data_IF_299411321501
#
_entry.id   IF_299411321501
#
_cell.length_a   1.000
_cell.length_b   1.000
_cell.length_c   1.000
_cell.angle_alpha   90.00
_cell.angle_beta   90.00
_cell.angle_gamma   90.00
#
_symmetry.space_group_name_H-M   'P 1'
#
loop_
_entity.id
_entity.type
_entity.pdbx_description
1 polymer ?
#
# COMPACT_ATOMS: atom_id res chain seq x y z
N UNK A 1 -4.84 -19.44 2.37
CA UNK A 1 -4.06 -17.94 1.85
C UNK A 1 -4.84 -17.15 1.36
N UNK A 2 -4.21 -15.70 1.63
CA UNK A 2 -4.60 -14.63 1.14
C UNK A 2 -3.63 -13.64 0.43
N UNK A 3 -4.13 -13.21 -0.85
CA UNK A 3 -2.65 -11.95 -1.56
C UNK A 3 -3.38 -11.43 -2.12
N UNK A 4 -3.22 -9.67 -1.07
CA UNK A 4 -3.89 -8.73 -1.96
C UNK A 4 -2.66 -8.37 -3.35
N UNK A 5 -3.08 -8.08 -4.42
CA UNK A 5 -1.81 -7.48 -5.32
C UNK A 5 -2.73 -6.40 -6.27
N UNK A 6 -1.66 -6.15 -7.10
CA UNK A 6 -2.07 -4.98 -8.25
C UNK A 6 -2.49 -5.60 -9.77
N UNK A 7 -3.76 -5.16 -10.11
CA UNK A 7 -4.00 -6.10 -11.52
C UNK A 7 -4.57 -4.86 -12.46
N UNK A 8 -4.33 -5.33 -13.68
CA UNK A 8 -4.74 -4.21 -14.31
C UNK A 8 -5.94 -4.17 -15.25
N UNK A 9 -7.12 -3.76 -15.30
CA UNK A 9 -8.17 -3.78 -16.15
C UNK A 9 -7.62 -4.17 -17.27
N UNK A 10 -8.85 -4.37 -18.06
CA UNK A 10 -8.96 -4.54 -19.53
C UNK A 10 -8.68 -2.95 -20.40
N UNK A 11 -9.09 -1.65 -19.82
CA UNK A 11 -9.54 -0.59 -19.89
C UNK A 11 -8.07 0.65 -19.46
N UNK A 12 -6.72 -0.78 -18.84
CA UNK A 12 -5.33 -0.02 -18.76
C UNK A 12 -5.91 0.58 -17.41
N UNK A 13 -6.78 0.69 -16.69
CA UNK A 13 -6.78 1.30 -15.10
C UNK A 13 -6.20 0.19 -14.03
N UNK A 14 -5.32 0.06 -13.69
CA UNK A 14 -5.02 -1.01 -12.28
C UNK A 14 -6.05 -0.22 -11.16
N UNK A 15 -5.89 -1.70 -10.53
CA UNK A 15 -7.09 -1.98 -9.48
C UNK A 15 -6.30 -2.71 -8.09
N UNK A 16 -6.39 -2.74 -6.75
CA UNK A 16 -6.17 -3.49 -5.87
C UNK A 16 -7.21 -4.98 -6.16
N UNK A 17 -6.73 -5.99 -6.30
CA UNK A 17 -7.79 -7.13 -5.66
C UNK A 17 -7.07 -8.14 -5.02
N UNK A 18 -7.89 -8.93 -4.93
CA UNK A 18 -7.90 -10.22 -3.30
C UNK A 18 -7.91 -11.59 -4.23
N UNK A 19 -6.80 -12.33 -3.81
CA UNK A 19 -6.85 -13.63 -4.12
C UNK A 19 -6.78 -14.09 -3.50
N UNK A 20 -6.84 -15.56 -3.30
CA UNK A 20 -6.85 -16.98 -2.15
C UNK A 20 -6.40 -17.94 -2.84
N UNK A 21 -5.79 -18.81 -1.88
CA UNK A 21 -5.18 -19.92 -1.95
C UNK A 21 -5.48 -21.10 -0.83
N UNK A 22 -5.54 -21.99 -1.52
CA UNK A 22 -5.61 -23.18 -0.15
C UNK A 22 -3.76 -24.13 -0.09
N UNK A 23 -3.14 -23.96 -1.02
CA UNK A 23 -1.98 -24.68 -1.55
C UNK A 23 -0.64 -23.53 -1.39
N UNK A 24 -0.95 -22.88 -1.79
CA UNK A 24 0.12 -21.45 -2.05
C UNK A 24 0.26 -21.79 -3.47
N UNK A 25 -0.23 -22.73 -4.17
CA UNK A 25 0.22 -22.90 -5.58
C UNK A 25 -0.32 -21.95 -6.59
N UNK A 26 -1.97 -22.52 -6.27
CA UNK A 26 -3.02 -22.54 -7.10
C UNK A 26 -3.72 -20.69 -6.63
N UNK A 27 -4.04 -20.30 -6.82
CA UNK A 27 -4.54 -18.91 -6.71
C UNK A 27 -5.86 -18.28 -7.69
N UNK A 28 -6.82 -18.00 -7.29
CA UNK A 28 -7.71 -17.94 -7.58
C UNK A 28 -8.76 -16.27 -7.16
N UNK A 29 -9.08 -15.60 -8.05
CA UNK A 29 -9.52 -14.36 -7.76
C UNK A 29 -10.53 -14.50 -6.40
N UNK A 30 -10.82 -13.59 -5.13
CA UNK A 30 -11.62 -13.94 -4.22
C UNK A 30 -12.60 -13.01 -4.57
N UNK A 31 -12.74 -12.49 -4.89
CA UNK A 31 -13.72 -11.36 -5.52
C UNK A 31 -13.90 -11.17 -6.81
N UNK A 32 -14.96 -10.85 -7.15
CA UNK A 32 -15.44 -10.21 -8.46
C UNK A 32 -15.32 -9.03 -8.90
N UNK A 33 -14.96 -7.76 -8.27
CA UNK A 33 -14.46 -6.58 -7.91
C UNK A 33 -13.34 -5.65 -7.18
N UNK A 34 -12.51 -4.93 -7.39
CA UNK A 34 -11.68 -4.55 -6.72
C UNK A 34 -12.08 -4.24 -5.15
N UNK A 35 -10.71 -5.12 -4.30
CA UNK A 35 -10.91 -4.52 -2.83
C UNK A 35 -10.88 -2.96 -2.33
N UNK A 36 -9.78 -2.60 -3.40
CA UNK A 36 -9.53 -0.97 -3.42
C UNK A 36 -9.95 -0.14 -4.48
N UNK A 37 -11.03 -0.02 -4.79
CA UNK A 37 -11.20 1.04 -6.00
C UNK A 37 -10.40 2.58 -6.06
N UNK A 38 -10.47 3.07 -7.11
CA UNK A 38 -9.75 3.91 -7.50
C UNK A 38 -10.72 5.00 -7.25
N UNK A 39 -9.66 6.15 -6.65
CA UNK A 39 -10.10 7.72 -6.23
C UNK A 39 -10.03 8.81 -7.60
N UNK A 40 -11.23 9.11 -8.16
CA UNK A 40 -10.69 9.84 -9.36
C UNK A 40 -10.22 11.48 -8.24
N UNK A 41 -8.96 11.83 -8.68
CA UNK A 41 -8.50 13.05 -8.23
C UNK A 41 -7.81 13.46 -7.13
N UNK A 42 -7.99 12.30 -6.31
CA UNK A 42 -6.96 11.85 -5.28
C UNK A 42 -5.58 10.93 -5.74
N UNK A 43 -4.91 11.17 -4.72
CA UNK A 43 -3.40 10.42 -4.46
C UNK A 43 -2.87 9.40 -4.96
N UNK A 44 -4.25 8.60 -5.30
CA UNK A 44 -4.24 7.56 -5.23
C UNK A 44 -5.63 6.87 -6.40
N UNK A 45 -5.71 8.07 -7.39
CA UNK A 45 -6.28 7.97 -8.62
C UNK A 45 -5.94 6.95 -9.75
N UNK A 46 -4.16 6.55 -9.91
CA UNK A 46 -3.83 6.18 -10.79
C UNK A 46 -2.86 5.05 -10.04
N UNK A 47 -2.29 4.50 -8.97
CA UNK A 47 -1.87 3.23 -8.53
C UNK A 47 -2.50 3.16 -7.17
N UNK A 48 -2.68 1.78 -7.22
CA UNK A 48 -2.92 1.46 -5.03
C UNK A 48 -2.09 0.07 -5.57
N UNK A 49 -1.04 -0.04 -5.06
CA UNK A 49 -0.12 -1.01 -5.05
C UNK A 49 0.18 -1.91 -3.48
N UNK A 50 0.04 -3.05 -3.15
CA UNK A 50 -0.16 -3.76 -2.08
C UNK A 50 1.89 -3.46 -1.69
N UNK A 51 2.29 -2.49 -0.74
CA UNK A 51 3.74 -2.27 -0.33
C UNK A 51 4.24 -3.81 0.44
N UNK A 52 4.72 -3.41 1.75
CA UNK A 52 4.84 -4.20 3.05
C UNK A 52 3.60 -5.23 3.19
N UNK A 53 4.41 -6.49 3.78
CA UNK A 53 3.10 -7.80 4.51
C UNK A 53 2.53 -6.77 5.22
N UNK A 54 1.01 -6.92 4.78
CA UNK A 54 0.01 -6.30 6.24
C UNK A 54 -0.15 -7.01 7.49
N UNK A 55 -0.36 -6.03 8.72
CA UNK A 55 -0.28 -6.64 9.94
C UNK A 55 -1.46 -6.35 10.48
N UNK A 56 -2.11 -7.84 11.04
CA UNK A 56 -2.92 -8.00 11.42
C UNK A 56 -2.92 -7.86 12.71
N UNK A 57 -3.87 -7.15 13.27
CA UNK A 57 -4.44 -5.96 14.52
C UNK A 57 -5.88 -6.47 15.16
N UNK A 58 -6.19 -5.73 15.85
CA UNK A 58 -7.66 -6.50 16.72
C UNK A 58 -8.60 -5.12 15.48
N UNK A 59 -7.99 -4.76 15.18
CA UNK A 59 -9.30 -3.34 14.11
C UNK A 59 -9.13 -3.63 13.05
N UNK A 60 -8.18 -5.03 12.29
CA UNK A 60 -8.14 -5.20 11.18
C UNK A 60 -6.66 -5.73 10.59
N UNK A 61 -6.96 -6.10 9.41
CA UNK A 61 -5.97 -6.37 8.33
C UNK A 61 -5.54 -4.59 8.27
N UNK A 62 -4.52 -3.87 8.62
CA UNK A 62 -3.56 -2.65 8.43
C UNK A 62 -2.54 -3.15 7.06
N UNK A 63 -3.28 -2.88 6.28
CA UNK A 63 -2.20 -2.75 4.58
C UNK A 63 -1.57 -1.33 4.48
N UNK A 64 -0.64 -1.18 4.85
CA UNK A 64 0.61 0.08 3.84
C UNK A 64 0.93 -0.61 2.54
N UNK A 65 -0.24 0.74 1.37
CA UNK A 65 0.18 0.90 -0.21
C UNK A 65 0.96 1.92 -0.47
N UNK A 66 0.99 1.48 -1.79
CA UNK A 66 2.01 2.74 -2.50
C UNK A 66 0.79 3.02 -3.31
N UNK A 67 0.41 4.56 -3.54
CA UNK A 67 -0.12 5.09 -4.14
C UNK A 67 0.31 6.42 -5.42
N UNK A 68 -0.09 6.23 -6.48
CA UNK A 68 0.02 7.49 -7.39
C UNK A 68 -1.34 8.11 -7.95
N UNK A 69 -0.91 9.56 -7.94
CA UNK A 69 -2.14 10.33 -8.53
C UNK A 69 -1.39 10.08 -10.42
N UNK A 70 -2.37 10.97 -11.09
CA UNK A 70 -2.35 11.28 -12.55
C UNK A 70 -1.17 12.17 -12.84
N UNK A 71 -0.80 12.33 -12.17
CA UNK A 71 0.87 12.68 -12.42
C UNK A 71 2.43 12.35 -12.15
N UNK A 72 1.60 10.87 -11.71
CA UNK A 72 2.64 9.96 -11.25
C UNK A 72 3.61 10.27 -9.92
N UNK A 73 2.78 11.04 -9.65
CA UNK A 73 3.54 11.22 -8.33
C UNK A 73 3.46 10.55 -7.03
N UNK A 74 4.47 9.53 -6.63
CA UNK A 74 3.87 8.00 -6.21
C UNK A 74 4.44 8.35 -4.39
N UNK A 75 3.23 7.69 -3.40
CA UNK A 75 3.33 8.08 -2.44
C UNK A 75 3.05 6.87 -1.47
N UNK A 76 3.06 7.24 -0.33
CA UNK A 76 3.00 5.70 0.48
C UNK A 76 1.32 6.00 1.51
N UNK A 77 0.51 5.75 1.51
CA UNK A 77 -0.82 5.53 2.07
C UNK A 77 -1.28 3.89 3.35
N UNK A 78 -2.43 4.26 3.79
CA UNK A 78 -2.65 2.89 4.52
C UNK A 78 -4.03 2.36 4.24
N UNK A 79 -4.32 1.10 4.11
CA UNK A 79 -5.64 0.65 4.35
C UNK A 79 -6.13 -0.35 5.30
N UNK A 80 -7.39 0.01 6.05
CA UNK A 80 -7.92 -1.30 7.25
C UNK A 80 -8.89 -2.03 6.29
N UNK A 81 -8.21 -3.27 6.44
CA UNK A 81 -10.08 -4.44 5.97
C UNK A 81 -9.82 -5.14 6.97
N UNK A 82 -11.14 -5.59 6.98
CA UNK A 82 -11.70 -6.66 8.25
C UNK A 82 -10.60 -7.79 8.25
N UNK A 83 -10.85 -8.74 9.51
CA UNK A 83 -9.57 -9.67 9.70
C UNK A 83 -10.44 -10.94 9.76
N UNK A 84 -11.70 -10.78 10.17
CA UNK A 84 -12.68 -11.86 9.45
C UNK A 84 -13.31 -11.91 7.73
N UNK A 85 -12.95 -10.78 7.04
CA UNK A 85 -13.43 -10.74 5.74
C UNK A 85 -12.36 -9.69 5.31
N UNK A 86 -11.48 -10.17 4.61
CA UNK A 86 -10.15 -9.58 3.50
C UNK A 86 -10.83 -9.03 2.85
N UNK A 87 -11.69 -8.80 2.50
CA UNK A 87 -12.66 -8.12 1.26
C UNK A 87 -12.45 -6.90 1.63
N UNK A 88 -13.27 -6.95 3.06
CA UNK A 88 -13.91 -5.67 2.99
C UNK A 88 -12.93 -4.56 4.00
N UNK A 89 -12.97 -3.69 2.74
CA UNK A 89 -12.53 -2.27 3.42
C UNK A 89 -13.27 -1.94 4.27
N UNK A 90 -12.56 -1.32 5.49
CA UNK A 90 -13.14 -0.28 6.73
C UNK A 90 -12.91 0.61 6.82
N UNK A 91 -11.48 0.95 6.25
CA UNK A 91 -11.13 2.54 6.37
C UNK A 91 -9.83 2.80 5.52
N UNK A 92 -9.56 3.87 4.90
CA UNK A 92 -8.54 4.00 4.37
C UNK A 92 -7.85 5.69 4.73
N UNK A 93 -6.61 6.16 3.90
CA UNK A 93 -6.14 6.84 4.42
C UNK A 93 -6.75 8.38 3.70
N UNK A 94 -7.00 9.22 3.90
CA UNK A 94 -7.61 10.77 3.13
C UNK A 94 -6.37 11.35 2.06
N UNK A 95 -5.31 11.30 3.46
CA UNK A 95 -4.12 11.63 2.94
C UNK A 95 -3.14 10.77 2.61
N UNK A 96 -1.94 10.38 1.84
CA UNK A 96 -0.25 9.81 1.92
C UNK A 96 0.12 9.90 3.38
N UNK A 97 0.74 9.41 3.76
CA UNK A 97 1.74 9.57 5.09
C UNK A 97 2.61 9.72 4.48
N UNK A 98 3.16 9.48 3.97
CA UNK A 98 4.97 9.50 2.64
C UNK A 98 4.72 10.14 1.53
N UNK A 99 5.70 10.87 1.33
CA UNK A 99 5.88 11.69 -0.04
C UNK A 99 6.92 12.32 -0.53
N UNK A 100 7.32 12.31 -1.57
CA UNK A 100 8.32 12.70 -2.32
C UNK A 100 8.90 14.57 -1.44
N UNK A 101 9.59 14.36 -0.72
CA UNK A 101 10.18 15.92 -0.29
C UNK A 101 11.57 16.50 -0.15
N UNK A 102 12.26 15.16 -0.56
CA UNK A 102 13.92 15.80 -0.90
C UNK A 102 14.20 15.31 -2.60
N UNK A 103 15.72 16.16 -2.65
CA UNK A 103 15.88 16.50 -4.01
C UNK A 103 16.03 14.62 -4.40
N UNK A 104 16.66 14.05 -3.77
CA UNK A 104 17.04 12.52 -4.10
C UNK A 104 15.66 10.99 -4.40
N UNK A 105 14.48 12.00 -3.15
CA UNK A 105 13.02 11.19 -3.90
C UNK A 105 12.55 11.78 -4.56
N UNK A 106 12.93 13.63 -5.72
CA UNK A 106 12.48 13.63 -6.57
C UNK A 106 13.20 13.50 -7.86
N UNK A 107 14.62 13.64 -7.72
CA UNK A 107 15.20 13.59 -9.05
C UNK A 107 15.98 11.89 -9.35
N UNK A 108 15.50 11.14 -10.06
CA UNK A 108 16.04 9.96 -10.25
C UNK A 108 15.78 9.15 -11.30
N UNK A 109 15.66 7.69 -11.94
CA UNK A 109 15.28 6.99 -12.58
C UNK A 109 13.65 8.00 -13.15
N UNK A 110 13.10 7.64 -11.84
CA UNK A 110 11.71 7.84 -11.71
C UNK A 110 11.54 8.98 -11.20
N UNK A 111 11.07 10.29 -11.37
CA UNK A 111 11.15 11.31 -10.59
C UNK A 111 9.78 10.70 -9.75
N UNK A 112 9.89 12.55 -8.54
CA UNK A 112 8.44 12.15 -7.60
C UNK A 112 8.24 10.65 -7.00
N UNK A 113 9.20 9.94 -6.67
CA UNK A 113 8.78 8.73 -6.18
C UNK A 113 9.19 8.57 -4.74
N UNK A 114 8.32 7.85 -3.97
CA UNK A 114 8.69 7.18 -2.69
C UNK A 114 7.65 5.90 -2.78
N UNK A 115 8.31 4.84 -2.57
CA UNK A 115 7.69 3.47 -3.24
C UNK A 115 8.28 2.30 -1.89
N UNK A 116 7.16 1.99 -0.94
CA UNK A 116 7.27 1.35 -0.05
C UNK A 116 7.19 -0.06 0.28
N UNK A 117 8.53 -1.02 0.29
CA UNK A 117 8.68 -2.55 0.49
C UNK A 117 8.92 -3.25 1.66
N UNK A 118 9.87 -2.51 2.69
CA UNK A 118 9.94 -3.13 3.67
C UNK A 118 9.32 -2.36 5.06
N UNK A 119 9.03 -3.36 6.21
CA UNK A 119 8.17 -2.68 7.48
C UNK A 119 8.80 -3.71 8.26
N UNK A 120 9.49 -3.45 9.86
CA UNK A 120 10.13 -3.95 10.73
C UNK A 120 9.62 -3.37 11.88
N UNK A 121 9.05 -4.44 12.79
CA UNK A 121 8.73 -3.71 14.24
C UNK A 121 9.90 -3.44 14.46
N UNK A 122 10.43 -2.35 15.41
CA UNK A 122 11.20 -2.14 16.33
C UNK A 122 10.89 -2.96 17.85
N UNK A 123 11.73 -3.47 17.96
CA UNK A 123 11.52 -4.76 19.40
C UNK A 123 11.82 -3.93 20.69
N UNK A 124 12.59 -2.55 20.65
CA UNK A 124 12.42 -1.58 21.90
C UNK A 124 11.79 -0.45 22.10
N UNK A 125 10.44 -0.42 21.14
CA UNK A 125 10.09 1.06 20.66
C UNK A 125 8.54 0.45 20.49
N UNK A 126 7.74 1.37 20.68
CA UNK A 126 6.26 0.92 20.03
C UNK A 126 6.70 2.05 18.68
N UNK A 127 7.10 1.64 17.53
CA UNK A 127 7.59 2.07 16.31
C UNK A 127 7.94 0.72 15.66
N UNK A 128 7.71 1.65 14.44
CA UNK A 128 8.60 0.51 13.02
C UNK A 128 8.90 1.39 12.70
N UNK A 129 10.07 0.72 11.41
CA UNK A 129 10.87 1.18 10.39
C UNK A 129 10.53 0.28 9.31
N UNK A 130 10.38 2.04 8.57
CA UNK A 130 9.66 1.20 6.88
C UNK A 130 10.90 2.00 6.25
N UNK A 131 11.08 1.18 4.85
CA UNK A 131 12.08 0.94 4.02
C UNK A 131 11.10 1.29 2.85
N UNK A 132 11.70 2.42 2.28
CA UNK A 132 11.55 2.64 0.41
C UNK A 132 12.26 2.99 -0.37
N UNK A 133 11.76 2.89 -1.46
CA UNK A 133 12.81 3.09 -2.34
C UNK A 133 12.34 4.56 -2.68
N UNK A 134 13.89 5.92 -3.24
CA UNK A 134 13.46 7.00 -3.69
C UNK A 134 13.89 7.21 -5.13
N UNK A 135 13.04 7.99 -6.07
CA UNK A 135 12.97 8.09 -7.08
C UNK A 135 13.62 7.41 -8.37
N UNK A 136 13.51 6.00 -8.05
CA UNK A 136 13.77 4.74 -8.55
C UNK A 136 15.68 4.76 -8.34
N UNK A 137 16.19 4.87 -7.52
CA UNK A 137 17.53 5.04 -7.66
C UNK A 137 18.26 4.64 -6.12
N UNK A 138 17.06 4.99 -5.09
CA UNK A 138 17.58 5.33 -3.80
C UNK A 138 17.34 4.76 -2.76
N UNK A 139 17.56 4.17 -1.65
CA UNK A 139 16.85 3.35 -0.54
C UNK A 139 16.97 4.07 0.40
N UNK A 140 15.93 4.56 0.97
CA UNK A 140 15.18 5.46 2.63
C UNK A 140 14.91 4.49 3.65
N UNK A 141 15.24 4.76 4.61
CA UNK A 141 14.20 4.45 5.96
C UNK A 141 13.76 5.63 6.85
N UNK A 142 12.49 5.44 7.19
CA UNK A 142 12.14 6.51 7.99
C UNK A 142 11.26 5.77 9.15
N UNK A 143 11.13 5.75 10.61
CA UNK A 143 10.29 5.96 11.68
C UNK A 143 8.76 5.78 11.91
N UNK A 144 7.93 4.83 11.74
CA UNK A 144 6.61 5.72 11.74
C UNK A 144 5.85 4.88 13.56
N UNK A 145 5.22 5.38 14.00
CA UNK A 145 4.20 4.64 14.87
C UNK A 145 2.66 4.62 14.38
N UNK A 146 2.04 3.37 14.79
CA UNK A 146 0.97 2.81 14.35
C UNK A 146 -0.02 3.35 15.72
N UNK A 147 -1.43 3.67 15.25
CA UNK A 147 -2.47 3.77 16.49
C UNK A 147 -3.26 3.43 15.33
N UNK A 148 -4.74 3.34 16.22
CA UNK A 148 -5.89 2.49 15.80
C UNK A 148 -6.68 2.95 16.79
N UNK A 149 -7.34 4.09 17.02
CA UNK A 149 -8.44 4.19 18.20
C UNK A 149 -9.46 3.73 17.54
N UNK A 150 -10.65 3.62 18.64
CA UNK A 150 -12.09 3.48 18.25
C UNK A 150 -13.37 4.73 18.12
#
# INVERSE_FOLDING_TARGET
WWMYYLGTASDKRDYMGLAFSGDLLHWSDATAQPVLPRRAGAFDSRVMEPGPPPIVTDAGILLIYNAADDKLVYTTAWALFDKTDPSKLIARAETPFLRPQTDWQRVGQVPNVVFTEGMVKDKSKDEWWIYYGGADKYIGASRIRISITH
#
